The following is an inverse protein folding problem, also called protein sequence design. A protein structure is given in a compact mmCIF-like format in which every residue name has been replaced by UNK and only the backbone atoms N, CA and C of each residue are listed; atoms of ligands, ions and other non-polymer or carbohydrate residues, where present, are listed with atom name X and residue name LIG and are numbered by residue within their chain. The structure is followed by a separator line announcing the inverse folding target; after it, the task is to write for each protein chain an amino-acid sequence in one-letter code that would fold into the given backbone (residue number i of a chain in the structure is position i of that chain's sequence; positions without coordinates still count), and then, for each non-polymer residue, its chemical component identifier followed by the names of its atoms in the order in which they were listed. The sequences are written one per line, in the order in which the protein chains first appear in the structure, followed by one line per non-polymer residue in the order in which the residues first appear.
data_IF_870938849964
#
_entry.id   IF_870938849964
#
_cell.length_a   1.000
_cell.length_b   1.000
_cell.length_c   1.000
_cell.angle_alpha   90.00
_cell.angle_beta   90.00
_cell.angle_gamma   90.00
#
_symmetry.space_group_name_H-M   'P 1'
#
loop_
_entity.id
_entity.type
_entity.pdbx_description
1 polymer ?
#
# COMPACT_ATOMS: atom_id res chain seq x y z
N UNK A 1 2.64 -22.24 -13.53
CA UNK A 1 1.13 -21.64 -13.58
C UNK A 1 1.16 -21.21 -12.37
N UNK A 2 0.66 -21.68 -11.56
CA UNK A 2 0.44 -21.38 -9.76
C UNK A 2 0.84 -20.27 -9.26
N UNK A 3 2.06 -19.95 -9.54
CA UNK A 3 2.90 -18.23 -8.51
C UNK A 3 2.44 -17.06 -9.33
N UNK A 4 2.18 -17.29 -11.07
CA UNK A 4 1.68 -15.95 -11.50
C UNK A 4 0.38 -15.58 -11.26
N UNK A 5 -0.96 -16.53 -10.70
CA UNK A 5 -2.05 -16.60 -10.09
C UNK A 5 -2.19 -15.49 -9.00
N UNK A 6 -1.29 -15.47 -8.01
CA UNK A 6 -0.91 -14.70 -6.65
C UNK A 6 -0.83 -13.26 -7.41
N UNK A 7 0.37 -13.18 -7.81
CA UNK A 7 0.74 -11.86 -8.41
C UNK A 7 -0.37 -11.08 -9.05
N UNK A 8 -0.82 -11.98 -10.21
CA UNK A 8 -1.59 -11.36 -10.74
C UNK A 8 -3.11 -10.87 -9.77
N UNK A 9 -3.31 -11.79 -8.73
CA UNK A 9 -4.20 -10.85 -7.77
C UNK A 9 -3.59 -9.75 -7.06
N UNK A 10 -3.00 -9.93 -6.75
CA UNK A 10 -1.87 -8.95 -5.47
C UNK A 10 -2.20 -7.44 -6.63
N UNK A 11 -1.88 -7.58 -7.96
CA UNK A 11 -1.70 -6.79 -8.72
C UNK A 11 -3.73 -5.71 -8.84
N UNK A 12 -4.19 -7.11 -9.03
CA UNK A 12 -5.88 -6.59 -9.39
C UNK A 12 -6.48 -5.58 -8.03
N UNK A 13 -5.56 -6.42 -6.81
CA UNK A 13 -6.34 -5.98 -5.51
C UNK A 13 -5.44 -4.67 -5.31
N UNK A 14 -4.48 -4.12 -5.83
CA UNK A 14 -3.83 -3.19 -5.93
C UNK A 14 -4.48 -1.86 -6.49
N UNK A 15 -5.13 -2.20 -8.00
CA UNK A 15 -5.87 -1.35 -8.46
C UNK A 15 -6.80 -0.97 -8.15
N UNK A 16 -7.81 -2.12 -7.53
CA UNK A 16 -8.87 -1.96 -7.25
C UNK A 16 -9.14 -0.94 -5.47
N UNK A 17 -7.98 -0.97 -5.04
CA UNK A 17 -7.81 -0.22 -3.89
C UNK A 17 -7.62 1.38 -4.16
N UNK A 18 -6.83 1.50 -5.33
CA UNK A 18 -7.12 2.69 -5.62
C UNK A 18 -8.44 3.58 -6.08
N UNK A 19 -8.99 2.89 -6.71
CA UNK A 19 -10.56 3.03 -6.56
C UNK A 19 -11.54 2.81 -5.63
N UNK A 20 -11.18 2.87 -4.58
CA UNK A 20 -11.80 2.94 -3.00
C UNK A 20 -11.44 3.81 -2.27
N UNK A 21 -12.56 4.26 -0.96
CA UNK A 21 -12.12 5.34 -0.31
C UNK A 21 -10.86 4.42 0.76
N UNK A 22 -10.04 5.22 0.72
CA UNK A 22 -8.55 4.83 1.74
C UNK A 22 -8.94 5.12 2.98
N UNK A 23 -9.70 6.10 3.25
CA UNK A 23 -10.03 6.65 4.78
C UNK A 23 -11.63 6.90 4.88
N UNK A 24 -12.28 6.95 5.74
CA UNK A 24 -13.76 6.89 6.18
C UNK A 24 -13.84 8.50 7.10
N UNK A 25 -14.30 9.64 7.14
CA UNK A 25 -14.36 10.75 8.22
C UNK A 25 -14.35 11.88 7.08
N UNK A 26 -13.32 11.86 5.78
CA UNK A 26 -13.02 12.71 4.40
C UNK A 26 -13.80 12.11 3.40
N UNK A 27 -15.21 12.66 2.83
CA UNK A 27 -15.59 12.08 1.77
C UNK A 27 -14.62 12.67 0.52
N UNK A 28 -14.35 11.73 0.01
CA UNK A 28 -13.19 11.84 -1.88
C UNK A 28 -11.88 11.31 -1.87
N UNK A 29 -11.39 11.28 -0.30
CA UNK A 29 -10.12 10.46 -0.20
C UNK A 29 -10.51 8.92 -1.08
N UNK A 30 -9.96 8.96 -2.36
CA UNK A 30 -9.51 7.58 -3.11
C UNK A 30 -7.98 7.34 -3.10
N UNK A 31 -7.93 5.90 -2.76
CA UNK A 31 -6.80 5.39 -2.74
C UNK A 31 -5.59 5.88 -3.75
N UNK A 32 -6.22 6.49 -5.37
CA UNK A 32 -5.16 6.90 -5.97
C UNK A 32 -5.26 8.09 -5.83
N UNK A 33 -6.17 8.98 -4.73
CA UNK A 33 -5.03 10.37 -3.94
C UNK A 33 -4.37 10.45 -3.28
N UNK A 34 -4.14 9.30 -2.66
CA UNK A 34 -3.12 8.70 -1.85
C UNK A 34 -1.75 8.41 -1.94
N UNK A 35 -1.71 7.62 -3.65
CA UNK A 35 -0.78 7.65 -3.90
C UNK A 35 0.25 8.56 -4.67
N UNK A 36 -0.91 9.83 -5.40
CA UNK A 36 -0.51 10.59 -5.68
C UNK A 36 0.20 12.05 -5.15
N UNK A 37 -0.96 12.45 -3.95
CA UNK A 37 -0.26 13.76 -3.12
C UNK A 37 0.45 12.67 -1.74
N UNK A 38 0.23 11.40 -0.83
CA UNK A 38 0.94 11.31 -0.38
C UNK A 38 2.80 11.12 0.05
N UNK A 39 3.21 11.19 -0.98
CA UNK A 39 4.80 12.22 -1.25
C UNK A 39 5.13 12.98 -0.25
N UNK A 40 3.86 14.19 -0.01
CA UNK A 40 4.28 15.36 0.11
C UNK A 40 4.27 15.17 1.64
N UNK A 41 3.47 13.87 2.24
CA UNK A 41 3.81 13.55 3.58
C UNK A 41 5.29 12.99 4.20
N UNK A 42 6.31 13.10 3.50
CA UNK A 42 7.58 12.38 3.34
C UNK A 42 8.14 13.23 4.31
N UNK A 43 7.85 14.58 4.76
CA UNK A 43 8.86 14.83 5.81
C UNK A 43 7.98 14.81 7.41
N UNK A 44 6.76 13.65 7.03
CA UNK A 44 5.92 13.34 8.15
C UNK A 44 6.24 11.72 8.50
N UNK A 45 7.00 11.29 9.27
CA UNK A 45 6.94 9.87 9.13
C UNK A 45 5.34 9.00 9.60
N UNK A 46 4.67 9.33 9.96
CA UNK A 46 3.48 8.89 10.12
C UNK A 46 2.38 8.78 8.96
N UNK A 47 3.16 9.85 7.56
CA UNK A 47 2.58 9.58 6.56
C UNK A 47 3.52 9.15 5.55
N UNK A 48 4.44 10.00 5.26
CA UNK A 48 5.30 8.79 4.68
C UNK A 48 6.00 7.35 4.79
N UNK A 49 5.97 7.07 5.81
CA UNK A 49 6.22 5.51 5.72
C UNK A 49 5.17 4.55 5.38
N UNK A 50 3.82 5.00 5.31
CA UNK A 50 2.92 4.07 4.68
C UNK A 50 2.82 4.52 3.17
N UNK A 51 3.23 5.85 2.35
CA UNK A 51 3.44 6.02 1.14
C UNK A 51 4.85 5.20 0.75
N UNK A 52 5.93 5.24 1.51
CA UNK A 52 6.82 4.15 0.76
C UNK A 52 6.34 2.97 0.75
N UNK A 53 5.63 2.32 1.33
CA UNK A 53 4.96 1.11 1.38
C UNK A 53 4.48 0.63 -0.67
N UNK A 54 3.69 1.64 -1.03
CA UNK A 54 3.86 2.01 -2.75
C UNK A 54 4.96 1.72 -3.42
N UNK A 55 6.54 2.38 -3.08
CA UNK A 55 7.46 2.07 -3.79
C UNK A 55 8.10 1.01 -3.63
N UNK A 56 7.84 0.46 -2.40
CA UNK A 56 8.55 -0.87 -2.49
C UNK A 56 7.79 -1.64 -2.97
N UNK A 57 6.21 -1.88 -3.07
CA UNK A 57 5.93 -2.66 -3.94
C UNK A 57 5.63 -2.92 -5.25
N UNK A 58 6.14 -1.34 -5.67
CA UNK A 58 6.11 -1.49 -7.26
C UNK A 58 7.80 -1.28 -7.34
N UNK A 59 8.53 -1.57 -6.55
CA UNK A 59 10.48 -2.19 -7.33
C UNK A 59 10.16 -3.68 -6.91
N UNK A 60 9.10 -4.33 -6.07
CA UNK A 60 9.18 -5.90 -5.72
C UNK A 60 8.22 -6.29 -7.06
N UNK A 61 7.72 -5.61 -7.72
CA UNK A 61 7.07 -5.93 -8.64
C UNK A 61 8.03 -6.07 -9.95
N UNK A 62 8.70 -4.93 -10.37
CA UNK A 62 9.49 -4.97 -11.37
C UNK A 62 10.85 -5.72 -11.38
N UNK A 63 11.57 -5.99 -10.09
CA UNK A 63 12.62 -6.55 -9.99
C UNK A 63 12.36 -7.97 -9.76
N UNK A 64 11.62 -8.52 -10.76
CA UNK A 64 12.15 -9.91 -10.41
C UNK A 64 12.92 -10.90 -11.01
N UNK A 65 14.12 -10.27 -11.15
CA UNK A 65 15.14 -11.05 -11.48
C UNK A 65 16.39 -11.02 -9.74
N UNK A 66 15.92 -9.86 -8.82
CA UNK A 66 16.18 -9.88 -7.34
C UNK A 66 16.45 -11.58 -6.81
N UNK A 67 17.43 -11.37 -6.09
CA UNK A 67 17.50 -12.61 -5.08
C UNK A 67 15.92 -12.70 -4.53
N UNK A 68 15.65 -14.42 -4.42
CA UNK A 68 14.18 -14.60 -3.80
C UNK A 68 13.98 -13.93 -2.62
N UNK A 69 15.18 -14.24 -2.04
CA UNK A 69 15.42 -13.68 -0.09
C UNK A 69 15.01 -11.94 0.13
N UNK A 70 16.06 -11.24 -0.88
CA UNK A 70 15.50 -9.70 -1.14
C UNK A 70 14.14 -9.31 -0.95
N UNK A 71 13.52 -10.20 -2.01
CA UNK A 71 12.10 -9.92 -2.51
C UNK A 71 10.75 -10.06 -1.30
N UNK A 72 11.45 -11.65 -1.19
CA UNK A 72 10.63 -11.59 0.35
C UNK A 72 10.79 -10.80 1.46
N UNK A 73 12.05 -10.19 1.66
CA UNK A 73 12.55 -8.63 2.58
C UNK A 73 11.54 -7.62 2.37
N UNK A 74 11.60 -7.39 1.43
CA UNK A 74 11.17 -5.86 1.03
C UNK A 74 9.22 -6.23 0.71
N UNK A 75 8.56 -7.74 0.39
CA UNK A 75 7.67 -8.15 0.71
C UNK A 75 7.09 -7.55 2.10
N UNK A 76 8.26 -7.81 3.06
CA UNK A 76 7.62 -8.21 4.86
C UNK A 76 7.51 -6.15 4.60
N UNK A 77 8.96 -5.20 4.35
CA UNK A 77 8.78 -4.09 4.84
C UNK A 77 7.21 -3.53 3.85
N UNK A 78 6.95 -4.10 2.85
CA UNK A 78 5.81 -2.75 1.96
C UNK A 78 4.76 -3.24 3.28
N UNK A 79 4.20 -4.60 3.75
CA UNK A 79 3.54 -5.01 4.55
C UNK A 79 3.45 -4.25 6.03
N UNK A 80 4.43 -3.79 6.71
CA UNK A 80 5.00 -3.07 7.63
C UNK A 80 4.79 -1.72 7.56
N UNK A 81 5.47 -1.06 6.42
CA UNK A 81 5.33 0.68 6.32
C UNK A 81 3.73 1.18 6.02
N UNK A 82 2.82 -0.35 5.44
CA UNK A 82 1.41 -0.07 5.02
C UNK A 82 0.72 -0.20 6.07
N UNK A 83 0.78 -0.74 7.31
CA UNK A 83 0.40 -0.60 8.76
C UNK A 83 0.62 0.70 9.10
N UNK A 84 1.72 1.42 9.13
CA UNK A 84 1.38 2.67 9.96
C UNK A 84 0.52 3.55 9.45
N UNK A 85 -0.46 3.68 8.13
CA UNK A 85 -1.38 4.12 7.71
C UNK A 85 -3.07 4.18 8.56
N UNK A 86 -2.81 3.34 9.47
CA UNK A 86 -3.63 3.24 10.69
C UNK A 86 -3.37 3.97 11.85
N UNK A 87 -1.95 4.45 12.19
CA UNK A 87 -1.81 6.06 12.68
C UNK A 87 -2.09 6.93 12.16
N UNK A 88 -2.60 7.19 11.19
CA UNK A 88 -3.01 8.80 10.08
C UNK A 88 -4.51 8.77 10.76
N UNK A 89 -4.80 9.47 11.55
CA UNK A 89 -6.34 10.08 12.77
C UNK A 89 -6.72 11.47 12.11
N UNK A 90 -5.72 12.26 11.38
CA UNK A 90 -5.99 13.36 10.60
C UNK A 90 -5.61 13.28 9.11
N UNK A 91 -6.41 13.97 8.52
CA UNK A 91 -5.83 14.88 7.14
C UNK A 91 -6.17 15.98 6.61
N UNK A 92 -5.51 17.09 6.26
CA UNK A 92 -5.61 18.16 5.70
C UNK A 92 -6.92 18.29 4.91
N UNK A 93 -7.74 19.30 5.18
CA UNK A 93 -9.61 18.66 4.37
C UNK A 93 -9.19 20.12 3.04
N UNK A 94 -8.42 21.20 3.55
CA UNK A 94 -8.62 22.33 2.27
C UNK A 94 -7.14 23.54 3.12
N UNK A 95 -7.10 23.94 1.52
CA UNK A 95 -5.43 24.94 1.29
C UNK A 95 -5.58 25.68 3.10
N UNK A 96 -6.73 25.94 3.28
CA UNK A 96 -7.13 27.04 4.48
C UNK A 96 -6.98 26.25 6.02
N UNK A 97 -6.28 25.51 6.26
CA UNK A 97 -5.72 24.42 6.99
C UNK A 97 -6.58 23.74 7.77
N UNK A 98 -7.54 23.06 7.51
CA UNK A 98 -8.67 22.65 7.84
C UNK A 98 -8.31 21.39 7.79
N UNK A 99 -8.58 20.52 9.27
CA UNK A 99 -8.13 19.53 9.86
C UNK A 99 -9.71 18.47 9.37
N UNK A 100 -9.89 17.23 8.85
CA UNK A 100 -10.59 16.11 9.63
C UNK A 100 -10.13 14.45 9.81
N UNK A 101 -10.96 14.71 11.02
CA UNK A 101 -10.54 13.39 11.48
C UNK A 101 -10.67 12.16 10.23
N UNK A 102 -10.10 11.23 10.41
CA UNK A 102 -10.55 9.71 9.87
C UNK A 102 -9.60 8.68 10.07
N UNK A 103 -10.25 7.42 9.71
CA UNK A 103 -10.17 6.36 10.01
C UNK A 103 -9.84 5.20 8.80
N UNK A 104 -8.87 4.66 8.99
CA UNK A 104 -9.08 3.45 7.88
C UNK A 104 -10.18 3.30 6.91
N UNK A 105 -10.10 2.79 5.85
CA UNK A 105 -11.26 2.55 5.06
C UNK A 105 -11.23 1.00 4.39
N UNK A 106 -12.43 1.00 3.55
CA UNK A 106 -12.45 -0.46 2.96
C UNK A 106 -11.18 -0.18 1.94
N UNK A 107 -10.62 0.31 1.15
CA UNK A 107 -9.32 1.07 -0.20
C UNK A 107 -7.79 0.55 1.31
N UNK A 108 -8.26 0.61 1.98
CA UNK A 108 -6.70 0.57 3.18
C UNK A 108 -6.43 -0.99 3.04
N UNK A 109 -7.79 -1.95 3.69
CA UNK A 109 -8.18 -3.04 3.49
C UNK A 109 -7.60 -4.20 2.59
N UNK A 110 -8.20 -3.97 1.26
CA UNK A 110 -7.71 -4.03 0.14
C UNK A 110 -6.38 -4.08 -0.48
N UNK A 111 -5.67 -2.45 -0.35
CA UNK A 111 -4.23 -2.17 -0.27
C UNK A 111 -3.54 -3.24 0.83
N UNK A 112 -3.82 -4.05 1.74
CA UNK A 112 -3.29 -4.75 2.31
C UNK A 112 -2.89 -6.20 1.57
N UNK A 113 -4.61 -6.37 1.94
CA UNK A 113 -4.21 -7.87 1.12
C UNK A 113 -3.39 -7.85 -0.30
N UNK A 114 -3.33 -6.76 -1.06
CA UNK A 114 -2.62 -6.76 -2.20
C UNK A 114 -0.87 -7.21 -1.83
N UNK A 115 -0.96 -6.58 -0.87
CA UNK A 115 0.86 -7.03 -0.61
C UNK A 115 0.96 -8.33 0.11
N UNK A 116 0.11 -8.39 1.25
CA UNK A 116 -0.40 -9.67 1.32
C UNK A 116 -0.32 -10.84 0.75
N UNK A 117 -0.68 -11.08 -0.61
CA UNK A 117 -0.57 -12.02 -2.21
C UNK A 117 0.52 -11.76 -2.44
N UNK A 118 1.16 -10.69 -2.44
CA UNK A 118 2.43 -10.64 -3.38
C UNK A 118 3.36 -11.46 -2.70
N UNK A 119 3.58 -11.47 -1.18
CA UNK A 119 4.58 -11.72 -0.76
C UNK A 119 4.00 -13.51 -0.67
N UNK A 120 2.67 -14.13 -0.62
CA UNK A 120 2.24 -15.34 -0.43
C UNK A 120 2.42 -15.87 -2.09
N UNK A 121 3.05 -15.12 -3.31
CA UNK A 121 3.24 -15.59 -4.42
C UNK A 121 5.30 -15.98 -4.06
N UNK A 122 5.33 -14.95 -3.66
CA UNK A 122 7.36 -15.45 -3.83
C UNK A 122 7.55 -16.39 -2.35
N UNK A 123 6.68 -16.57 -1.14
CA UNK A 123 6.76 -17.86 -0.48
C UNK A 123 6.40 -19.07 -1.24
N UNK A 124 5.58 -18.87 -2.11
CA UNK A 124 5.33 -20.08 -2.76
C UNK A 124 6.57 -20.36 -3.69
N UNK A 125 6.70 -19.34 -4.23
CA UNK A 125 7.90 -19.68 -5.00
C UNK A 125 9.32 -19.98 -4.47
N UNK A 126 9.67 -20.01 -3.44
CA UNK A 126 10.44 -20.26 -2.18
C UNK A 126 10.60 -21.78 -1.99
N UNK A 127 9.28 -22.90 -2.40
CA UNK A 127 8.85 -24.05 -1.98
C UNK A 127 9.25 -24.77 -2.71
N UNK A 128 9.11 -24.45 -4.29
CA UNK A 128 9.06 -25.06 -5.90
C UNK A 128 10.74 -24.92 -6.15
#
# INVERSE_FOLDING_TARGET
MKIEKYRNYSILLYILALMLPMFIGAWLFLGLFGLLVGWMGLLEPIIGLPWLANVLYFINLYFKKWRLKIRILISIATIVFGLFAIGIRSVPRDEGGGITEVFVGFGFLIWMMSFVFLLISQIRENQN
#
